data_IF_410391451696
#
_entry.id   IF_410391451696
#
_cell.length_a   1.000
_cell.length_b   1.000
_cell.length_c   1.000
_cell.angle_alpha   90.00
_cell.angle_beta   90.00
_cell.angle_gamma   90.00
#
_symmetry.space_group_name_H-M   'P 1'
#
loop_
_entity.id
_entity.type
_entity.pdbx_description
1 polymer ?
#
# COMPACT_ATOMS: atom_id res chain seq x y z
N UNK A 1 -66.28 48.61 29.23
CA UNK A 1 -66.34 49.56 28.43
C UNK A 1 -65.41 50.58 27.61
N UNK A 2 -65.87 51.27 26.59
CA UNK A 2 -65.65 52.59 25.67
C UNK A 2 -64.27 51.44 24.50
N UNK A 3 -64.87 50.99 23.54
CA UNK A 3 -65.08 51.79 22.66
C UNK A 3 -63.96 52.01 21.10
N UNK A 4 -63.62 51.25 20.54
CA UNK A 4 -63.85 50.99 19.35
C UNK A 4 -63.40 52.93 18.36
N UNK A 5 -62.01 52.48 17.66
CA UNK A 5 -62.15 53.19 16.84
C UNK A 5 -61.33 52.65 15.65
N UNK A 6 -61.79 52.90 14.30
CA UNK A 6 -61.81 52.56 12.77
C UNK A 6 -60.79 53.24 12.16
N UNK A 7 -59.68 52.39 11.60
CA UNK A 7 -59.09 53.39 10.98
C UNK A 7 -59.01 52.29 9.81
N UNK A 8 -59.09 52.58 8.55
CA UNK A 8 -58.97 52.17 6.79
C UNK A 8 -58.25 51.36 6.68
N UNK A 9 -57.95 50.64 6.12
CA UNK A 9 -56.81 49.49 5.20
C UNK A 9 -57.26 50.02 4.14
N UNK A 10 -55.73 50.43 3.68
CA UNK A 10 -56.01 51.09 2.50
C UNK A 10 -54.88 49.85 1.63
N UNK A 11 -55.45 49.07 0.85
CA UNK A 11 -55.13 47.71 0.21
C UNK A 11 -53.95 48.66 -1.31
N UNK A 12 -52.68 48.52 -0.91
CA UNK A 12 -51.56 48.75 -2.06
C UNK A 12 -51.74 47.45 -2.63
N UNK A 13 -52.19 47.10 -4.27
CA UNK A 13 -51.74 46.29 -5.05
C UNK A 13 -50.25 46.40 -5.37
N UNK A 14 -49.11 45.80 -5.05
CA UNK A 14 -48.34 45.68 -5.89
C UNK A 14 -47.98 44.53 -6.67
N UNK A 15 -48.03 45.11 -7.79
CA UNK A 15 -47.76 44.39 -9.33
C UNK A 15 -46.27 43.68 -9.20
N UNK A 16 -46.46 42.26 -9.44
CA UNK A 16 -45.07 41.52 -9.02
C UNK A 16 -44.82 41.40 -10.91
N UNK A 17 -43.33 42.57 -10.77
CA UNK A 17 -42.69 42.32 -12.17
C UNK A 17 -41.75 40.70 -12.09
N UNK A 18 -41.80 40.12 -13.36
CA UNK A 18 -41.22 39.13 -13.31
C UNK A 18 -39.91 38.96 -14.65
N UNK A 19 -38.81 38.10 -13.68
CA UNK A 19 -38.02 38.09 -14.09
C UNK A 19 -37.45 37.77 -15.97
N UNK A 20 -36.51 38.38 -16.38
CA UNK A 20 -36.21 38.05 -17.52
C UNK A 20 -35.65 36.59 -17.85
N UNK A 21 -36.22 36.02 -19.01
CA UNK A 21 -35.94 34.31 -19.13
C UNK A 21 -34.87 34.36 -20.43
N UNK A 22 -33.99 33.75 -19.01
CA UNK A 22 -32.27 33.58 -19.79
C UNK A 22 -32.50 32.12 -20.90
N UNK A 23 -32.48 32.98 -22.23
CA UNK A 23 -32.08 31.45 -23.14
C UNK A 23 -30.97 30.38 -22.60
N UNK A 24 -30.96 29.17 -22.36
CA UNK A 24 -30.29 28.43 -22.30
C UNK A 24 -29.47 27.73 -23.46
N UNK A 25 -28.02 28.34 -23.90
CA UNK A 25 -27.93 27.94 -25.36
C UNK A 25 -26.98 26.33 -24.55
N UNK A 26 -27.71 25.63 -25.41
CA UNK A 26 -26.68 24.26 -25.87
C UNK A 26 -25.88 24.01 -26.42
N UNK A 27 -25.04 23.53 -25.57
CA UNK A 27 -23.70 23.15 -26.32
C UNK A 27 -23.71 21.90 -26.60
N UNK A 28 -22.66 21.17 -28.00
CA UNK A 28 -22.87 20.11 -28.49
C UNK A 28 -22.48 19.32 -27.43
N UNK A 29 -22.91 17.83 -27.39
CA UNK A 29 -22.44 17.08 -26.36
C UNK A 29 -21.22 16.27 -26.90
N UNK A 30 -19.79 16.59 -26.38
CA UNK A 30 -18.84 15.69 -26.63
C UNK A 30 -18.88 13.89 -26.25
N UNK A 31 -19.67 13.66 -27.42
CA UNK A 31 -19.78 11.95 -27.00
C UNK A 31 -18.81 10.90 -26.83
N UNK A 32 -18.28 10.92 -25.53
CA UNK A 32 -16.70 10.55 -24.53
C UNK A 32 -17.61 9.35 -24.37
N UNK A 33 -16.75 7.80 -25.53
CA UNK A 33 -16.52 6.57 -25.38
C UNK A 33 -15.99 6.35 -23.71
N UNK A 34 -16.47 5.86 -23.04
CA UNK A 34 -15.97 5.15 -21.81
C UNK A 34 -14.86 4.58 -22.15
N UNK A 35 -13.65 4.89 -21.66
CA UNK A 35 -12.01 3.91 -21.77
C UNK A 35 -12.65 2.05 -21.94
N UNK A 36 -12.33 1.30 -22.32
CA UNK A 36 -12.61 -0.23 -21.61
C UNK A 36 -11.88 0.11 -20.52
N UNK A 37 -12.58 -1.19 -19.41
CA UNK A 37 -11.80 -1.66 -18.66
C UNK A 37 -11.20 -2.34 -18.53
N UNK A 38 -9.97 -1.13 -17.95
CA UNK A 38 -8.41 -1.86 -18.15
C UNK A 38 -8.59 -3.60 -17.16
N UNK A 39 -8.94 -4.79 -17.71
CA UNK A 39 -8.85 -5.45 -16.95
C UNK A 39 -6.90 -6.00 -17.07
N UNK A 40 -6.46 -5.25 -15.90
CA UNK A 40 -4.61 -5.44 -15.64
C UNK A 40 -5.25 -6.35 -14.70
N UNK A 41 -5.41 -7.71 -14.66
CA UNK A 41 -4.83 -8.69 -13.80
C UNK A 41 -3.97 -8.34 -13.42
N UNK A 42 -3.69 -7.96 -11.90
CA UNK A 42 -2.33 -7.90 -11.09
C UNK A 42 -1.99 -8.98 -10.94
N UNK A 43 -0.42 -9.10 -11.55
CA UNK A 43 0.46 -10.82 -11.61
C UNK A 43 0.55 -10.54 -9.67
N UNK A 44 0.92 -11.85 -9.23
CA UNK A 44 1.66 -12.11 -8.00
C UNK A 44 2.44 -11.03 -7.41
N UNK A 45 3.44 -11.06 -8.75
CA UNK A 45 4.59 -10.18 -8.62
C UNK A 45 4.13 -8.47 -8.27
N UNK A 46 3.05 -8.40 -8.80
CA UNK A 46 2.50 -6.90 -8.38
C UNK A 46 2.12 -6.62 -7.07
N UNK A 47 1.51 -7.92 -6.68
CA UNK A 47 1.18 -7.60 -5.21
C UNK A 47 2.30 -7.40 -4.37
N UNK A 48 3.39 -8.01 -4.77
CA UNK A 48 4.28 -7.57 -3.84
C UNK A 48 5.10 -6.23 -4.35
N UNK A 49 5.37 -5.73 -5.49
CA UNK A 49 5.71 -4.83 -5.70
C UNK A 49 5.43 -3.87 -5.51
N UNK A 50 3.62 -3.66 -5.42
CA UNK A 50 3.30 -2.53 -5.95
C UNK A 50 3.45 -1.41 -4.34
N UNK A 51 3.13 -2.41 -3.04
CA UNK A 51 3.28 -1.61 -1.63
C UNK A 51 5.08 -1.12 -1.57
N UNK A 52 5.96 -2.42 -1.92
CA UNK A 52 7.36 -1.88 -1.75
C UNK A 52 7.66 -0.42 -2.48
N UNK A 53 7.07 -0.35 -3.71
CA UNK A 53 7.24 1.05 -4.17
C UNK A 53 6.79 2.36 -3.67
N UNK A 54 5.41 1.57 -3.43
CA UNK A 54 4.67 3.02 -2.67
C UNK A 54 5.13 3.19 -1.37
N UNK A 55 6.31 2.55 -0.73
CA UNK A 55 6.87 2.71 0.63
C UNK A 55 8.12 3.35 0.21
N UNK A 56 8.54 3.17 -0.89
CA UNK A 56 10.01 3.53 -1.25
C UNK A 56 9.82 4.99 -1.82
N UNK A 57 8.53 5.12 -2.70
CA UNK A 57 8.60 6.51 -3.40
C UNK A 57 8.25 7.42 -2.30
N UNK A 58 7.67 7.51 -0.65
CA UNK A 58 7.23 8.17 0.21
C UNK A 58 8.89 8.69 0.78
N UNK A 59 9.60 7.92 0.80
CA UNK A 59 10.85 8.30 1.09
C UNK A 59 12.23 8.36 -0.13
N UNK A 60 11.72 8.62 -1.23
CA UNK A 60 12.55 9.31 -1.81
C UNK A 60 13.68 8.08 -2.07
N UNK A 61 13.73 7.17 -2.71
CA UNK A 61 14.27 5.92 -3.14
C UNK A 61 13.98 5.51 -4.26
N UNK A 62 14.69 4.92 -4.90
CA UNK A 62 14.55 4.68 -6.26
C UNK A 62 13.57 3.03 -6.38
N UNK A 63 12.48 3.01 -7.38
CA UNK A 63 12.10 1.86 -6.91
C UNK A 63 12.35 0.49 -7.47
N UNK A 64 11.70 -0.95 -6.67
CA UNK A 64 12.25 -2.27 -6.75
C UNK A 64 11.58 -2.56 -8.22
N UNK A 65 12.76 -3.60 -8.99
CA UNK A 65 12.13 -4.50 -10.11
C UNK A 65 11.88 -6.12 -9.55
N UNK A 66 11.10 -6.94 -10.29
CA UNK A 66 10.69 -8.02 -9.74
C UNK A 66 11.84 -8.58 -10.65
N UNK A 67 13.00 -9.91 -9.77
CA UNK A 67 13.79 -10.39 -10.40
C UNK A 67 12.91 -12.35 -10.05
N UNK A 68 12.63 -12.52 -11.45
CA UNK A 68 12.55 -14.24 -11.28
C UNK A 68 13.39 -14.68 -10.86
N UNK A 69 14.75 -14.88 -10.74
CA UNK A 69 15.44 -15.25 -10.39
C UNK A 69 15.83 -15.49 -8.32
N UNK A 70 15.23 -14.21 -7.60
CA UNK A 70 15.37 -14.44 -6.61
C UNK A 70 13.88 -14.72 -5.76
N UNK A 71 12.87 -14.88 -6.75
CA UNK A 71 11.69 -15.78 -6.45
C UNK A 71 11.69 -16.88 -6.62
N UNK A 72 12.33 -17.57 -7.82
CA UNK A 72 12.82 -18.68 -7.72
C UNK A 72 13.42 -19.39 -6.44
N UNK A 73 14.17 -18.44 -5.94
CA UNK A 73 15.07 -18.85 -4.72
C UNK A 73 14.06 -18.62 -3.39
N UNK A 74 13.50 -17.93 -3.37
CA UNK A 74 12.50 -17.86 -2.36
C UNK A 74 11.67 -18.83 -2.30
N UNK A 75 11.04 -19.18 -3.46
CA UNK A 75 10.23 -20.31 -3.46
C UNK A 75 10.57 -21.47 -3.01
N UNK A 76 12.16 -21.73 -3.21
CA UNK A 76 12.89 -23.13 -2.95
C UNK A 76 13.06 -23.11 -1.06
N UNK A 77 13.19 -21.85 -0.92
CA UNK A 77 13.44 -21.46 0.72
C UNK A 77 12.13 -21.79 1.08
N UNK A 78 11.03 -21.19 1.05
CA UNK A 78 9.86 -22.18 1.42
C UNK A 78 9.28 -23.01 1.16
N UNK A 79 9.53 -23.68 0.04
CA UNK A 79 9.52 -25.42 -0.15
C UNK A 79 10.15 -26.28 0.91
N UNK A 80 11.39 -25.57 0.82
CA UNK A 80 12.58 -26.17 2.18
C UNK A 80 11.82 -26.12 3.65
N UNK A 81 11.17 -25.06 3.83
CA UNK A 81 10.84 -24.87 5.61
C UNK A 81 9.16 -25.86 5.26
N UNK A 82 8.49 -26.06 4.69
CA UNK A 82 7.26 -26.97 4.53
C UNK A 82 7.65 -28.35 4.43
N UNK A 83 8.88 -28.63 3.67
CA UNK A 83 9.36 -30.37 3.60
C UNK A 83 10.00 -30.90 5.26
N UNK A 84 10.72 -29.40 6.13
CA UNK A 84 10.62 -29.73 7.51
C UNK A 84 9.77 -29.86 8.48
N UNK A 85 8.46 -29.72 7.77
CA UNK A 85 7.09 -29.78 8.58
C UNK A 85 7.00 -28.83 9.30
N UNK A 86 7.74 -27.72 9.55
CA UNK A 86 7.61 -26.66 10.93
C UNK A 86 6.80 -25.34 10.11
N UNK A 87 7.25 -25.19 8.77
CA UNK A 87 6.83 -23.58 8.13
C UNK A 87 7.39 -22.77 8.78
N UNK A 88 8.78 -23.09 9.60
CA UNK A 88 9.37 -21.89 10.46
C UNK A 88 10.23 -20.98 9.75
N UNK A 89 10.44 -19.69 10.34
CA UNK A 89 11.24 -18.79 9.27
C UNK A 89 12.71 -19.48 8.64
N UNK A 90 13.31 -19.45 7.69
CA UNK A 90 14.56 -20.19 7.40
C UNK A 90 15.80 -19.09 8.18
N UNK A 91 16.93 -20.30 8.51
CA UNK A 91 18.35 -19.41 8.91
C UNK A 91 18.82 -18.70 7.40
N UNK A 92 18.77 -17.48 7.34
CA UNK A 92 19.47 -16.56 5.84
C UNK A 92 20.31 -16.08 6.59
N UNK A 93 21.51 -16.18 7.33
CA UNK A 93 22.75 -15.96 8.12
C UNK A 93 23.78 -16.15 6.94
N UNK A 94 23.95 -16.77 6.12
CA UNK A 94 24.89 -17.21 4.75
C UNK A 94 24.48 -16.76 3.60
N UNK A 95 23.15 -16.18 3.58
CA UNK A 95 22.41 -15.89 2.21
C UNK A 95 23.17 -14.55 1.71
N UNK A 96 23.73 -14.52 0.58
CA UNK A 96 24.27 -13.32 -0.13
C UNK A 96 22.84 -11.93 -0.56
N UNK A 97 22.12 -12.43 -0.29
CA UNK A 97 20.56 -11.83 -0.13
C UNK A 97 20.23 -11.09 1.16
N UNK A 98 19.19 -10.32 0.93
CA UNK A 98 18.59 -9.50 1.86
C UNK A 98 17.31 -10.22 2.05
N UNK A 99 16.82 -10.54 3.56
CA UNK A 99 15.57 -11.44 3.57
C UNK A 99 14.55 -10.84 4.34
N UNK A 100 13.58 -10.50 4.28
CA UNK A 100 12.37 -10.81 5.11
C UNK A 100 11.12 -11.75 4.96
N UNK A 101 11.14 -12.23 5.97
CA UNK A 101 10.29 -13.35 6.24
C UNK A 101 8.92 -13.08 7.03
N UNK A 102 7.90 -13.29 6.88
CA UNK A 102 6.44 -13.32 7.09
C UNK A 102 6.04 -14.63 7.62
N UNK A 103 5.26 -14.74 8.58
CA UNK A 103 4.37 -15.62 9.40
C UNK A 103 3.27 -15.68 9.99
N UNK A 104 1.82 -15.95 9.05
CA UNK A 104 0.76 -15.61 9.38
C UNK A 104 -0.76 -16.90 9.32
N UNK A 105 -1.17 -16.90 10.70
CA UNK A 105 -1.94 -18.22 10.74
C UNK A 105 -3.42 -17.94 9.70
N UNK A 106 -3.21 -17.55 8.78
CA UNK A 106 -4.61 -17.37 7.84
C UNK A 106 -3.77 -17.42 6.21
N UNK A 107 -4.45 -17.28 5.27
CA UNK A 107 -4.22 -17.57 4.04
C UNK A 107 -3.57 -15.91 3.57
N UNK A 108 -2.42 -15.33 4.09
CA UNK A 108 -2.29 -13.82 3.91
C UNK A 108 -1.94 -13.79 2.38
N UNK A 109 -2.27 -12.78 2.01
CA UNK A 109 -2.09 -12.58 0.30
C UNK A 109 -0.87 -11.55 0.59
N UNK A 110 -0.02 -11.98 -0.55
CA UNK A 110 1.48 -11.07 -0.73
C UNK A 110 1.37 -9.61 -0.41
N UNK A 111 0.14 -8.54 -0.91
CA UNK A 111 0.57 -6.85 -0.42
C UNK A 111 -0.02 -7.00 0.84
N UNK A 112 -0.64 -8.52 2.22
CA UNK A 112 -0.71 -7.69 3.39
C UNK A 112 0.42 -8.00 4.19
N UNK A 113 1.22 -9.26 3.42
CA UNK A 113 2.05 -9.00 4.28
C UNK A 113 3.07 -8.32 4.14
N UNK A 114 3.49 -7.27 2.76
CA UNK A 114 4.47 -6.28 2.98
C UNK A 114 3.67 -4.96 3.57
N UNK A 115 2.56 -4.93 3.66
CA UNK A 115 1.75 -3.72 3.97
C UNK A 115 2.32 -3.75 5.96
N UNK A 116 2.36 -4.85 6.44
CA UNK A 116 2.69 -5.15 7.83
C UNK A 116 4.11 -5.47 7.97
N UNK A 117 5.01 -5.03 7.01
CA UNK A 117 6.41 -4.90 7.15
C UNK A 117 6.81 -3.32 6.95
N UNK A 118 5.93 -2.96 6.00
CA UNK A 118 6.11 -1.41 5.74
C UNK A 118 4.95 -0.36 7.04
N UNK A 119 4.60 -1.21 7.75
CA UNK A 119 3.83 -0.93 9.02
C UNK A 119 4.80 -0.63 9.78
N UNK A 120 6.32 -1.09 10.22
CA UNK A 120 6.88 -1.00 10.78
C UNK A 120 7.72 0.55 11.10
N UNK A 121 7.51 1.06 9.99
CA UNK A 121 8.06 2.31 9.78
C UNK A 121 7.69 3.58 10.80
N UNK A 122 6.25 3.18 10.94
CA UNK A 122 6.31 4.35 12.35
C UNK A 122 7.17 3.93 13.77
N UNK A 123 7.75 3.04 13.75
CA UNK A 123 9.38 2.35 14.89
C UNK A 123 9.91 2.68 14.64
N UNK A 124 10.43 3.21 12.76
CA UNK A 124 11.57 3.65 12.56
C UNK A 124 11.96 5.03 13.36
N UNK A 125 13.46 5.64 13.71
CA UNK A 125 13.65 6.77 13.97
C UNK A 125 15.13 6.80 13.05
N UNK A 126 14.75 7.75 11.80
CA UNK A 126 16.01 7.97 10.88
C UNK A 126 16.74 8.89 11.64
N UNK A 127 16.55 9.83 12.16
CA UNK A 127 17.72 10.54 12.48
C UNK A 127 18.66 9.93 13.56
N UNK A 128 18.34 8.65 13.98
CA UNK A 128 19.75 8.00 14.22
C UNK A 128 19.71 6.76 14.34
N UNK A 129 19.33 6.05 13.02
CA UNK A 129 18.90 4.92 12.74
C UNK A 129 18.91 3.58 14.01
N UNK A 130 17.48 3.99 14.10
CA UNK A 130 17.49 3.16 15.47
C UNK A 130 15.44 2.93 15.13
N UNK A 131 15.31 1.42 15.50
CA UNK A 131 14.04 1.35 16.01
C UNK A 131 13.38 1.36 17.45
N UNK A 132 12.26 2.15 18.05
CA UNK A 132 11.62 2.58 18.81
C UNK A 132 11.54 1.51 20.42
N UNK A 133 12.43 1.56 21.56
CA UNK A 133 12.50 0.55 22.40
C UNK A 133 11.30 -0.74 22.38
N UNK A 134 11.51 -1.55 22.29
CA UNK A 134 11.16 -3.06 21.81
C UNK A 134 10.63 -2.98 20.83
N UNK A 135 10.76 -2.47 19.68
CA UNK A 135 9.90 -2.94 18.58
C UNK A 135 11.07 -3.23 17.60
N UNK A 136 10.30 -3.54 16.63
CA UNK A 136 11.11 -4.36 15.40
C UNK A 136 10.49 -3.31 14.22
N UNK A 137 11.92 -2.67 13.38
CA UNK A 137 11.91 -2.12 11.79
C UNK A 137 12.60 -2.24 10.55
N UNK A 138 13.27 -3.70 11.34
CA UNK A 138 14.42 -4.54 10.38
C UNK A 138 13.79 -5.00 9.24
N UNK A 139 12.86 -4.78 9.12
CA UNK A 139 12.20 -5.50 7.88
C UNK A 139 11.48 -4.10 7.37
N UNK A 140 10.87 -3.16 7.81
CA UNK A 140 10.94 -1.99 7.02
C UNK A 140 11.93 -0.91 6.31
N UNK A 141 12.92 -1.25 7.15
CA UNK A 141 14.59 -1.02 6.67
C UNK A 141 14.73 -1.44 5.37
N UNK A 142 14.56 -2.96 5.44
CA UNK A 142 15.03 -3.68 4.10
C UNK A 142 14.03 -3.46 2.73
N UNK A 143 12.84 -2.82 2.93
CA UNK A 143 12.12 -3.23 2.30
C UNK A 143 12.56 -1.37 1.80
N UNK A 144 12.63 -0.49 2.40
CA UNK A 144 13.30 1.10 2.13
C UNK A 144 14.22 1.16 1.77
N UNK A 145 15.55 0.32 1.81
CA UNK A 145 16.88 -0.02 1.80
C UNK A 145 16.90 1.13 0.02
N UNK A 146 17.92 2.07 -0.04
CA UNK A 146 18.28 2.89 -1.34
C UNK A 146 18.97 2.18 -2.25
N UNK A 147 19.72 1.35 -1.75
CA UNK A 147 20.73 0.44 -2.63
C UNK A 147 20.20 -0.76 -3.16
N UNK A 148 18.88 -1.29 -2.39
CA UNK A 148 18.27 -2.51 -3.11
C UNK A 148 17.92 -1.91 -4.44
N UNK A 149 18.20 -3.08 -5.32
CA UNK A 149 17.07 -2.35 -6.62
C UNK A 149 16.40 -3.63 -7.21
N UNK A 150 16.84 -4.86 -6.90
CA UNK A 150 15.82 -6.15 -7.09
C UNK A 150 15.01 -6.55 -5.69
N UNK A 151 13.91 -7.67 -5.88
CA UNK A 151 13.67 -8.44 -4.69
C UNK A 151 12.60 -9.24 -5.78
N UNK A 152 12.35 -10.34 -5.24
CA UNK A 152 11.67 -11.49 -5.70
C UNK A 152 11.50 -12.54 -4.20
N UNK A 153 9.88 -12.75 -4.63
CA UNK A 153 9.24 -13.28 -3.08
C UNK A 153 8.66 -14.81 -3.45
N UNK A 154 7.77 -15.51 -2.44
CA UNK A 154 7.22 -16.43 -2.73
C UNK A 154 6.34 -16.67 -1.48
N UNK A 155 5.68 -17.28 -1.61
CA UNK A 155 4.69 -17.82 -0.18
C UNK A 155 4.11 -19.23 -0.57
N UNK A 156 4.43 -20.37 0.62
CA UNK A 156 3.82 -21.22 0.91
C UNK A 156 2.98 -21.42 2.21
N UNK A 157 1.90 -22.65 1.94
CA UNK A 157 1.06 -22.91 2.59
C UNK A 157 1.19 -23.91 3.29
N UNK A 158 1.38 -23.68 4.69
CA UNK A 158 1.94 -24.64 6.03
C UNK A 158 0.64 -25.80 6.12
N UNK A 159 1.26 -27.03 6.56
CA UNK A 159 -0.16 -28.09 6.52
C UNK A 159 -1.37 -27.57 7.95
N UNK A 160 -0.84 -26.28 8.48
CA UNK A 160 -2.04 -25.87 9.39
C UNK A 160 -3.10 -25.19 8.58
N UNK A 161 -2.67 -24.44 7.21
CA UNK A 161 -3.32 -23.37 6.87
C UNK A 161 -2.58 -22.24 6.99
N UNK A 162 -1.84 -22.09 7.74
CA UNK A 162 -1.04 -20.65 8.18
C UNK A 162 -0.11 -20.14 6.80
N UNK A 163 -0.04 -19.35 5.85
CA UNK A 163 1.32 -18.92 5.17
C UNK A 163 2.65 -18.46 6.00
N UNK A 164 3.56 -18.90 5.09
CA UNK A 164 5.16 -18.34 5.15
C UNK A 164 5.21 -17.81 3.56
N UNK A 165 5.89 -16.38 3.91
CA UNK A 165 6.46 -15.43 3.17
C UNK A 165 7.80 -15.03 2.95
N UNK A 166 8.25 -15.39 1.89
CA UNK A 166 10.18 -15.30 1.82
C UNK A 166 9.91 -14.24 0.91
N UNK A 167 10.81 -13.18 1.20
CA UNK A 167 11.44 -11.86 0.04
C UNK A 167 12.47 -11.96 0.41
N UNK A 168 12.92 -12.06 -0.70
CA UNK A 168 15.00 -11.81 -1.14
C UNK A 168 15.10 -10.45 -1.95
N UNK A 169 15.78 -10.08 -1.46
CA UNK A 169 16.77 -8.98 -1.63
C UNK A 169 17.85 -8.52 -2.39
N UNK A 170 18.47 -7.96 -3.70
CA UNK A 170 19.56 -7.67 -3.80
C UNK A 170 19.95 -6.33 -4.65
N UNK A 171 21.01 -5.93 -4.23
CA UNK A 171 21.91 -5.84 -3.30
C UNK A 171 21.10 -5.89 -1.74
N UNK A 172 22.12 -6.40 -0.88
CA UNK A 172 21.21 -6.62 0.11
C UNK A 172 20.85 -5.36 1.04
N UNK A 173 20.08 -5.26 2.36
CA UNK A 173 20.08 -4.52 2.79
C UNK A 173 20.30 -4.37 4.32
N UNK A 174 19.88 -3.49 5.53
CA UNK A 174 20.47 -3.60 6.84
C UNK A 174 22.00 -3.78 7.29
N UNK A 175 22.79 -3.06 6.39
CA UNK A 175 24.10 -3.21 6.66
C UNK A 175 24.79 -2.37 7.75
N UNK A 176 25.42 -2.97 8.93
CA UNK A 176 25.25 -2.37 10.09
C UNK A 176 25.87 -0.72 9.86
N UNK A 177 25.89 -0.47 10.78
CA UNK A 177 26.44 1.18 10.91
C UNK A 177 26.00 2.38 9.36
N UNK A 178 24.44 1.50 8.47
CA UNK A 178 24.41 2.42 7.62
C UNK A 178 23.23 2.75 7.29
N UNK A 179 22.61 3.94 7.19
CA UNK A 179 21.07 4.43 7.38
C UNK A 179 20.21 3.85 5.55
N UNK A 180 19.19 3.51 5.85
CA UNK A 180 18.45 2.55 4.90
C UNK A 180 18.37 3.62 3.74
N UNK A 181 18.08 5.14 3.87
CA UNK A 181 17.80 6.41 3.30
C UNK A 181 18.35 7.71 3.20
#
# INVERSE_FOLDING_TARGET
>A
MARLRLATIACVVLAALAPPAFAARTLPHATTTPPPPSNTSSSTADEYLTPHNQARAAVGVPPLTWSTNLATTAAATTAAQQQRGRCEFADMGASQYGANQGWASYPARPGEVVAAWVAQGRYYAHGNNSCAPGQQCGTYTQVVWRRTSQVGCAQATCATGATLTVCLYYPHGNVQGQSPY
#
